data_IF_252735361519
#
_entry.id   IF_252735361519
#
_cell.length_a   1.000
_cell.length_b   1.000
_cell.length_c   1.000
_cell.angle_alpha   90.00
_cell.angle_beta   90.00
_cell.angle_gamma   90.00
#
_symmetry.space_group_name_H-M   'P 1'
#
loop_
_entity.id
_entity.type
_entity.pdbx_description
1 polymer ?
#
# COMPACT_ATOMS: atom_id res chain seq x y z
N UNK A 1 21.63 -5.81 -7.31
CA UNK A 1 20.76 -5.36 -6.46
C UNK A 1 20.67 -5.17 -5.15
N UNK A 2 20.65 -4.42 -4.03
CA UNK A 2 20.06 -4.37 -2.40
C UNK A 2 18.68 -4.59 -2.69
N UNK A 3 18.35 -5.79 -2.37
CA UNK A 3 16.93 -5.91 -2.10
C UNK A 3 16.45 -5.08 -0.97
N UNK A 4 16.53 -3.68 -1.07
CA UNK A 4 16.10 -3.25 0.15
C UNK A 4 14.93 -3.52 1.02
N UNK A 5 14.56 -4.16 1.76
CA UNK A 5 14.07 -4.96 2.57
C UNK A 5 12.91 -4.31 3.05
N UNK A 6 11.95 -3.76 2.35
CA UNK A 6 11.12 -2.87 3.07
C UNK A 6 10.61 -3.66 4.46
N UNK A 7 10.23 -3.30 5.24
CA UNK A 7 10.04 -3.70 6.72
C UNK A 7 8.59 -4.29 6.63
N UNK A 8 8.05 -5.68 6.91
CA UNK A 8 6.84 -6.04 7.26
C UNK A 8 5.82 -4.62 7.32
N UNK A 9 4.36 -5.07 6.73
CA UNK A 9 3.26 -3.86 7.45
C UNK A 9 2.74 -4.61 8.91
N UNK A 10 3.15 -3.24 9.31
CA UNK A 10 3.09 -3.43 11.41
C UNK A 10 1.20 -4.10 11.45
N UNK A 11 1.24 -5.12 12.20
CA UNK A 11 0.47 -6.09 12.30
C UNK A 11 0.15 -5.69 13.71
N UNK A 12 0.80 -5.16 14.66
CA UNK A 12 0.29 -4.43 16.14
C UNK A 12 -0.59 -3.45 16.06
N UNK A 13 -2.05 -3.38 17.03
CA UNK A 13 -2.57 -2.01 16.46
C UNK A 13 -2.03 -1.08 17.19
N UNK A 14 -1.25 -1.26 18.13
CA UNK A 14 -0.18 -0.29 18.91
C UNK A 14 0.95 0.02 17.99
N UNK A 15 1.17 0.16 16.62
CA UNK A 15 1.87 0.09 16.14
C UNK A 15 2.00 1.50 15.55
N UNK A 16 2.97 2.91 15.55
CA UNK A 16 1.93 4.11 14.88
C UNK A 16 2.06 3.78 13.51
N UNK A 17 2.14 2.99 12.99
CA UNK A 17 2.13 2.52 11.18
C UNK A 17 0.73 2.07 11.09
N UNK A 18 0.37 1.11 11.80
CA UNK A 18 -0.50 0.26 11.67
C UNK A 18 -1.64 0.73 10.92
N UNK A 19 -2.57 2.04 11.45
CA UNK A 19 -3.03 2.39 10.24
C UNK A 19 -3.15 2.64 9.07
N UNK A 20 -1.99 2.92 8.70
CA UNK A 20 -1.33 3.44 7.89
C UNK A 20 -1.00 2.20 6.91
N UNK A 21 -0.07 1.03 7.38
CA UNK A 21 -0.06 -0.10 6.77
C UNK A 21 -1.44 -0.75 6.65
N UNK A 22 -2.40 -0.90 7.40
CA UNK A 22 -3.54 -1.48 6.95
C UNK A 22 -4.69 -1.00 6.29
N UNK A 23 -4.19 0.18 5.49
CA UNK A 23 -4.49 1.24 4.24
C UNK A 23 -3.68 0.47 3.09
N UNK A 24 -2.66 -0.03 3.00
CA UNK A 24 -1.89 -0.94 2.32
C UNK A 24 -2.23 -1.77 1.99
N UNK A 25 -2.37 -2.56 3.03
CA UNK A 25 -2.19 -4.04 3.00
C UNK A 25 -3.93 -3.93 1.98
N UNK A 26 -5.06 -3.57 2.10
CA UNK A 26 -6.24 -3.17 2.04
C UNK A 26 -6.09 -2.96 0.54
N UNK A 27 -5.34 -2.05 0.28
CA UNK A 27 -4.56 -1.34 -1.34
C UNK A 27 -4.65 -2.31 -2.02
N UNK A 28 -3.74 -3.67 -1.63
CA UNK A 28 -3.15 -4.52 -2.30
C UNK A 28 -4.44 -5.63 -2.38
N UNK A 29 -4.97 -6.08 -1.55
CA UNK A 29 -6.32 -6.91 -1.57
C UNK A 29 -7.12 -6.56 -3.30
N UNK A 30 -7.06 -5.37 -3.24
CA UNK A 30 -8.31 -4.86 -4.10
C UNK A 30 -7.42 -5.01 -5.78
N UNK A 31 -5.97 -4.36 -5.78
CA UNK A 31 -5.05 -4.90 -7.04
C UNK A 31 -5.60 -6.51 -6.65
N UNK A 32 -5.29 -7.18 -6.05
CA UNK A 32 -5.15 -8.77 -6.21
C UNK A 32 -6.23 -8.88 -6.98
N UNK A 33 -7.74 -8.24 -6.15
CA UNK A 33 -8.87 -8.77 -6.53
C UNK A 33 -9.40 -8.36 -8.57
N UNK A 34 -8.86 -7.08 -8.47
CA UNK A 34 -8.62 -6.79 -9.72
C UNK A 34 -7.89 -7.32 -11.26
N UNK A 35 -7.04 -7.92 -10.44
CA UNK A 35 -6.44 -8.65 -11.31
C UNK A 35 -6.68 -10.32 -11.74
N UNK A 36 -7.38 -10.90 -10.53
CA UNK A 36 -8.07 -12.22 -10.50
C UNK A 36 -9.25 -11.75 -11.32
N UNK A 37 -10.08 -10.60 -11.12
CA UNK A 37 -11.03 -10.83 -12.08
C UNK A 37 -11.29 -10.03 -13.45
N UNK A 38 -10.02 -9.46 -13.61
CA UNK A 38 -9.21 -9.43 -15.37
C UNK A 38 -9.43 -10.95 -15.63
N UNK A 39 -8.62 -12.21 -15.11
CA UNK A 39 -8.96 -13.50 -15.96
C UNK A 39 -10.34 -14.27 -16.02
N UNK A 40 -11.27 -13.45 -15.33
CA UNK A 40 -12.80 -13.99 -15.56
C UNK A 40 -13.70 -13.16 -16.67
N UNK A 41 -13.29 -12.44 -17.16
CA UNK A 41 -14.12 -11.07 -17.99
C UNK A 41 -14.00 -11.39 -19.03
N UNK A 42 -14.97 -11.23 -20.07
CA UNK A 42 -14.97 -10.96 -21.24
C UNK A 42 -14.51 -9.76 -22.00
N UNK A 43 -14.82 -8.46 -20.99
CA UNK A 43 -14.27 -7.23 -21.54
C UNK A 43 -13.14 -6.92 -21.11
N UNK A 44 -12.25 -6.83 -22.16
CA UNK A 44 -10.44 -6.52 -22.00
C UNK A 44 -10.25 -5.33 -21.56
N UNK A 45 -11.23 -4.45 -21.96
CA UNK A 45 -11.05 -2.93 -21.91
C UNK A 45 -11.39 -2.40 -20.08
N UNK A 46 -12.45 -2.33 -20.06
CA UNK A 46 -13.29 -2.51 -18.27
C UNK A 46 -12.05 -2.81 -17.14
N UNK A 47 -11.50 -3.91 -17.73
CA UNK A 47 -10.81 -5.05 -16.75
C UNK A 47 -9.45 -4.31 -16.51
N UNK A 48 -8.42 -3.39 -17.90
CA UNK A 48 -7.64 -2.62 -17.55
C UNK A 48 -7.51 -1.53 -16.85
N UNK A 49 -8.83 -0.90 -16.87
CA UNK A 49 -8.83 0.34 -16.73
C UNK A 49 -9.31 0.19 -15.09
N UNK A 50 -10.08 -1.09 -14.39
CA UNK A 50 -9.96 -0.94 -12.80
C UNK A 50 -8.57 -1.47 -12.07
N UNK A 51 -7.80 -2.34 -12.93
CA UNK A 51 -6.62 -2.57 -12.78
C UNK A 51 -5.81 -1.18 -12.54
N UNK A 52 -5.61 -0.18 -13.31
CA UNK A 52 -4.69 0.55 -13.29
C UNK A 52 -5.30 2.04 -12.31
N UNK A 53 -6.93 1.85 -11.82
CA UNK A 53 -7.47 2.35 -11.13
C UNK A 53 -6.92 2.26 -9.43
N UNK A 54 -6.96 0.38 -9.45
CA UNK A 54 -6.54 0.05 -8.23
C UNK A 54 -4.56 0.15 -8.04
N UNK A 55 -4.18 0.01 -8.78
CA UNK A 55 -2.93 0.36 -8.92
C UNK A 55 -2.39 1.71 -8.31
N UNK A 56 -3.01 2.74 -8.82
CA UNK A 56 -3.07 4.21 -8.28
C UNK A 56 -3.70 4.44 -7.10
N UNK A 57 -4.42 3.43 -6.29
CA UNK A 57 -5.17 3.31 -5.60
C UNK A 57 -4.05 3.17 -4.11
N UNK A 58 -3.54 1.54 -4.70
CA UNK A 58 -2.03 1.32 -4.30
C UNK A 58 -0.97 2.26 -4.13
N UNK A 59 -0.48 2.74 -5.09
CA UNK A 59 0.38 4.19 -5.14
C UNK A 59 0.15 5.21 -4.15
N UNK A 60 -0.80 5.62 -3.89
CA UNK A 60 -1.43 6.45 -3.19
C UNK A 60 -1.61 5.78 -1.27
N UNK A 61 -1.48 4.94 -0.86
CA UNK A 61 -1.29 4.52 0.06
C UNK A 61 -0.04 3.89 0.57
N UNK A 62 0.86 3.66 -0.24
CA UNK A 62 2.58 3.64 -0.21
C UNK A 62 3.02 4.74 -0.05
N UNK A 63 2.81 5.98 -0.96
CA UNK A 63 3.18 7.35 -0.55
C UNK A 63 2.75 7.72 1.16
N UNK A 64 1.26 7.48 1.29
CA UNK A 64 1.02 8.39 2.29
C UNK A 64 1.55 7.49 3.59
N UNK A 65 2.31 6.16 3.62
CA UNK A 65 3.23 5.12 4.42
C UNK A 65 4.54 5.77 4.61
N UNK A 66 5.00 6.32 3.54
CA UNK A 66 6.54 7.21 3.21
C UNK A 66 6.79 8.00 4.46
N UNK A 67 5.58 8.76 3.83
CA UNK A 67 5.02 10.25 4.72
C UNK A 67 4.99 10.13 6.14
N UNK A 68 4.42 8.88 6.44
CA UNK A 68 3.86 8.53 8.40
C UNK A 68 5.75 8.52 8.46
N UNK A 69 6.45 7.54 7.86
CA UNK A 69 7.73 7.04 8.30
C UNK A 69 8.35 8.08 7.96
N UNK A 70 8.69 9.10 7.65
CA UNK A 70 8.97 10.48 7.56
C UNK A 70 9.19 11.47 8.87
N UNK A 71 7.79 11.19 8.94
CA UNK A 71 7.07 11.99 10.61
C UNK A 71 7.83 11.51 11.62
N UNK A 72 7.66 10.23 11.48
CA UNK A 72 8.07 9.27 12.76
C UNK A 72 9.63 9.29 13.14
N UNK A 73 10.14 9.19 11.99
CA UNK A 73 11.84 9.62 11.95
C UNK A 73 12.14 11.34 12.29
N UNK A 74 11.23 12.48 12.26
CA UNK A 74 11.61 13.55 12.29
C UNK A 74 11.33 13.63 14.11
N UNK A 75 9.89 12.86 14.62
CA UNK A 75 9.38 12.83 16.05
C UNK A 75 10.74 12.17 17.05
N UNK A 76 11.58 10.88 16.49
CA UNK A 76 12.59 10.34 17.21
C UNK A 76 13.72 11.65 17.14
N UNK A 77 14.45 11.92 16.15
CA UNK A 77 15.31 13.07 16.54
C UNK A 77 14.95 14.27 16.54
N UNK A 78 13.67 14.71 17.38
CA UNK A 78 13.36 15.51 17.77
C UNK A 78 13.06 15.53 19.50
N UNK A 79 13.27 14.45 19.73
CA UNK A 79 13.44 14.12 21.10
C UNK A 79 14.44 13.36 21.86
N UNK A 80 15.85 13.67 20.81
CA UNK A 80 16.94 12.75 21.23
C UNK A 80 17.83 14.21 21.63
#
# INVERSE_FOLDING_TARGET
MKKTYDPPLATNPHDPLFRVDKGVASARQRLDAAIDMKRHHTSHSLAQEVIKEAREGLRKAEHARVLKLKELAEKATARS
#
